data_IF_351488981907
#
_entry.id   IF_351488981907
#
_cell.length_a   1.000
_cell.length_b   1.000
_cell.length_c   1.000
_cell.angle_alpha   90.00
_cell.angle_beta   90.00
_cell.angle_gamma   90.00
#
_symmetry.space_group_name_H-M   'P 1'
#
loop_
_entity.id
_entity.type
_entity.pdbx_description
1 polymer ?
#
# COMPACT_ATOMS: atom_id res chain seq x y z
N UNK A 1 -33.05 -44.14 -1.03
CA UNK A 1 -31.77 -43.97 -0.60
C UNK A 1 -31.54 -42.64 -1.00
N UNK A 2 -31.88 -41.68 -0.74
CA UNK A 2 -30.87 -40.07 -1.04
C UNK A 2 -30.14 -39.88 0.17
N UNK A 3 -28.77 -39.71 -1.14
CA UNK A 3 -27.04 -39.71 -0.14
C UNK A 3 -27.58 -38.12 -0.32
N UNK A 4 -28.12 -36.97 0.48
CA UNK A 4 -27.47 -35.68 0.80
C UNK A 4 -26.30 -35.59 0.67
N UNK A 5 -25.65 -35.33 -0.20
CA UNK A 5 -24.28 -34.58 -0.21
C UNK A 5 -24.22 -33.36 0.67
N UNK A 6 -23.54 -33.50 1.62
CA UNK A 6 -23.38 -32.06 2.01
C UNK A 6 -22.44 -31.64 2.12
N UNK A 7 -22.89 -30.32 0.99
CA UNK A 7 -21.59 -29.49 0.15
C UNK A 7 -20.95 -28.93 2.02
N UNK A 8 -19.95 -29.12 1.96
CA UNK A 8 -18.94 -28.65 3.13
C UNK A 8 -18.48 -27.47 2.31
N UNK A 9 -19.14 -26.37 3.09
CA UNK A 9 -18.66 -24.69 2.13
C UNK A 9 -17.76 -24.39 3.27
N UNK A 10 -16.90 -24.13 2.21
CA UNK A 10 -15.55 -23.71 2.79
C UNK A 10 -15.33 -22.87 3.87
N UNK A 11 -14.95 -22.56 4.84
CA UNK A 11 -15.13 -21.44 5.97
C UNK A 11 -14.38 -20.32 5.64
N UNK A 12 -14.99 -19.51 6.16
CA UNK A 12 -15.02 -18.28 5.75
C UNK A 12 -13.14 -17.45 5.96
N UNK A 13 -12.46 -16.61 5.39
CA UNK A 13 -11.47 -16.49 5.69
C UNK A 13 -11.52 -15.72 7.03
N UNK A 14 -12.30 -15.20 7.70
CA UNK A 14 -12.53 -14.69 9.27
C UNK A 14 -12.43 -15.60 9.90
N UNK A 15 -12.85 -16.68 10.00
CA UNK A 15 -13.57 -18.14 10.79
C UNK A 15 -12.04 -18.34 10.59
N UNK A 16 -11.34 -18.58 9.92
CA UNK A 16 -10.02 -19.33 9.86
C UNK A 16 -8.95 -18.83 9.99
N UNK A 17 -8.73 -17.22 10.52
CA UNK A 17 -7.67 -16.50 10.76
C UNK A 17 -7.98 -15.71 11.97
N UNK A 18 -9.42 -15.46 12.55
CA UNK A 18 -10.06 -15.12 13.80
C UNK A 18 -8.38 -14.66 14.56
N UNK A 19 -8.10 -15.64 14.98
CA UNK A 19 -7.05 -15.44 15.97
C UNK A 19 -5.62 -14.40 15.73
N UNK A 20 -5.43 -14.29 14.63
CA UNK A 20 -4.79 -13.34 14.30
C UNK A 20 -4.81 -12.14 14.61
N UNK A 21 -6.31 -11.42 14.55
CA UNK A 21 -7.05 -10.56 15.01
C UNK A 21 -7.65 -10.24 16.18
N UNK A 22 -7.34 -10.17 17.40
CA UNK A 22 -7.31 -10.17 18.66
C UNK A 22 -8.46 -8.63 19.19
N UNK A 23 -8.23 -7.46 18.37
CA UNK A 23 -8.80 -6.39 18.13
C UNK A 23 -10.33 -6.53 17.93
N UNK A 24 -10.93 -7.53 17.63
CA UNK A 24 -12.25 -7.66 16.63
C UNK A 24 -12.85 -8.27 18.10
N UNK A 25 -12.76 -8.61 19.40
CA UNK A 25 -12.90 -8.69 20.46
C UNK A 25 -13.49 -7.66 21.59
N UNK A 26 -12.54 -6.08 20.83
CA UNK A 26 -12.47 -5.17 21.49
C UNK A 26 -13.75 -4.22 20.66
N UNK A 27 -13.74 -4.42 19.29
CA UNK A 27 -13.87 -3.22 18.14
C UNK A 27 -14.33 -3.92 17.05
N UNK A 28 -14.96 -3.03 16.19
CA UNK A 28 -15.29 -3.09 14.76
C UNK A 28 -14.20 -2.42 14.00
N UNK A 29 -12.84 -2.72 13.57
CA UNK A 29 -12.37 -1.98 13.05
C UNK A 29 -12.19 -1.66 11.69
N UNK A 30 -12.81 -0.59 10.96
CA UNK A 30 -13.11 0.04 9.35
C UNK A 30 -11.81 0.97 9.00
N UNK A 31 -10.53 0.75 9.40
CA UNK A 31 -9.73 2.60 9.47
C UNK A 31 -8.20 1.81 8.74
N UNK A 32 -8.47 0.62 8.09
CA UNK A 32 -7.29 0.27 7.47
C UNK A 32 -6.48 1.30 6.44
N UNK A 33 -7.45 2.17 5.54
CA UNK A 33 -7.15 3.11 5.18
C UNK A 33 -5.95 3.72 6.03
N UNK A 34 -6.42 4.21 6.85
CA UNK A 34 -4.70 4.93 7.96
C UNK A 34 -3.81 4.21 8.73
N UNK A 35 -4.33 3.14 10.13
CA UNK A 35 -3.32 2.82 9.95
C UNK A 35 -4.33 1.78 10.68
N UNK A 36 -3.31 0.32 10.67
CA UNK A 36 -3.89 -1.05 10.44
C UNK A 36 -3.68 -1.75 12.28
N UNK A 37 -4.43 -2.55 12.89
CA UNK A 37 -3.73 -3.21 13.96
C UNK A 37 -3.08 -4.12 13.31
N UNK A 38 -1.89 -4.46 14.23
CA UNK A 38 -1.06 -5.59 13.64
C UNK A 38 -1.78 -7.06 13.87
N UNK A 39 -1.55 -7.55 12.76
CA UNK A 39 -1.44 -9.13 12.75
C UNK A 39 -0.71 -9.86 14.14
N UNK A 40 -0.89 -10.83 14.92
CA UNK A 40 -0.71 -11.58 15.53
C UNK A 40 1.05 -12.03 15.46
N UNK A 41 1.12 -12.71 13.97
CA UNK A 41 2.14 -12.43 13.48
C UNK A 41 3.05 -11.79 13.40
N UNK A 42 2.89 -10.63 13.30
CA UNK A 42 3.72 -9.41 12.68
C UNK A 42 4.15 -8.89 14.77
N UNK A 43 3.12 -8.47 15.90
CA UNK A 43 3.74 -8.43 16.94
C UNK A 43 4.58 -9.40 17.51
N UNK A 44 3.93 -10.94 17.26
CA UNK A 44 5.23 -12.14 18.14
C UNK A 44 6.23 -11.43 17.42
N UNK A 45 6.55 -11.26 16.51
CA UNK A 45 8.06 -11.26 15.69
C UNK A 45 8.55 -10.28 16.33
N UNK A 46 8.08 -8.64 16.73
CA UNK A 46 8.84 -8.03 16.64
C UNK A 46 9.05 -7.75 18.84
N UNK A 47 8.09 -8.90 19.14
CA UNK A 47 8.24 -8.96 20.69
C UNK A 47 9.22 -10.22 21.02
N UNK A 48 9.42 -10.72 19.64
CA UNK A 48 10.67 -11.89 19.74
C UNK A 48 12.14 -11.28 19.69
N UNK A 49 12.20 -10.23 18.54
CA UNK A 49 13.28 -9.18 18.44
C UNK A 49 13.49 -9.24 19.73
N UNK A 50 12.28 -7.70 20.20
CA UNK A 50 12.62 -7.23 21.70
C UNK A 50 13.26 -8.14 22.72
N UNK A 51 13.47 -8.89 23.15
CA UNK A 51 13.25 -10.22 24.09
C UNK A 51 14.77 -11.12 23.82
N UNK A 52 14.93 -10.74 22.44
CA UNK A 52 16.49 -11.41 22.54
C UNK A 52 17.75 -10.40 22.06
N UNK A 53 16.90 -9.27 22.25
CA UNK A 53 17.89 -7.98 22.46
C UNK A 53 18.31 -7.32 23.72
N UNK A 54 17.11 -7.56 24.33
CA UNK A 54 17.59 -7.68 25.87
C UNK A 54 18.30 -8.29 26.64
N UNK A 55 18.24 -9.62 26.06
CA UNK A 55 18.97 -11.12 27.01
C UNK A 55 20.05 -11.45 25.84
N UNK A 56 20.55 -10.80 24.82
CA UNK A 56 21.61 -11.08 24.29
C UNK A 56 22.51 -10.03 23.63
N UNK A 57 21.71 -8.93 23.66
CA UNK A 57 22.11 -7.39 23.03
C UNK A 57 22.17 -7.79 21.16
N UNK A 58 23.74 -7.76 21.00
CA UNK A 58 23.74 -7.73 19.77
C UNK A 58 24.33 -9.09 19.16
N UNK A 59 24.27 -10.37 19.62
CA UNK A 59 24.84 -11.67 19.90
C UNK A 59 24.50 -12.19 18.77
N UNK A 60 23.10 -12.03 18.42
CA UNK A 60 22.55 -12.86 16.71
C UNK A 60 22.61 -11.73 15.86
N UNK A 61 23.44 -10.86 15.91
CA UNK A 61 23.46 -9.84 14.48
C UNK A 61 22.67 -10.52 13.37
N UNK A 62 23.81 -11.48 13.44
CA UNK A 62 23.22 -12.50 11.46
C UNK A 62 21.35 -12.93 11.56
N UNK A 63 21.13 -13.05 12.67
CA UNK A 63 19.70 -13.52 12.46
C UNK A 63 18.97 -12.30 11.73
N UNK A 64 19.60 -10.76 12.29
CA UNK A 64 18.77 -9.53 12.01
C UNK A 64 18.87 -9.27 10.15
N UNK A 65 20.12 -9.50 10.24
CA UNK A 65 20.56 -9.12 8.37
C UNK A 65 19.92 -10.47 7.76
N UNK A 66 19.62 -11.61 7.82
CA UNK A 66 18.75 -12.81 7.44
C UNK A 66 17.45 -11.93 7.20
N UNK A 67 17.32 -11.36 8.30
CA UNK A 67 15.23 -10.96 8.20
C UNK A 67 15.18 -10.31 7.23
N UNK A 68 16.01 -9.14 7.30
CA UNK A 68 16.36 -8.06 5.80
C UNK A 68 16.15 -8.70 4.66
N UNK A 69 17.39 -9.33 4.24
CA UNK A 69 16.94 -10.64 3.01
C UNK A 69 15.90 -10.93 2.79
N UNK A 70 14.83 -11.85 4.18
CA UNK A 70 13.86 -12.95 3.86
C UNK A 70 12.51 -11.48 3.53
N UNK A 71 12.54 -10.48 4.34
CA UNK A 71 11.63 -9.05 3.55
C UNK A 71 11.99 -8.95 2.24
N UNK A 72 13.14 -8.80 2.10
CA UNK A 72 13.02 -8.32 0.34
C UNK A 72 12.45 -10.00 -0.42
N UNK A 73 12.95 -11.21 -0.22
CA UNK A 73 12.34 -12.35 -0.61
C UNK A 73 10.72 -12.31 -0.59
N UNK A 74 9.97 -12.11 0.55
CA UNK A 74 8.86 -11.91 1.07
C UNK A 74 8.09 -11.04 -0.11
N UNK A 75 8.48 -9.51 0.00
CA UNK A 75 7.99 -8.60 -0.94
C UNK A 75 7.93 -8.70 -2.16
N UNK A 76 9.09 -9.18 -2.78
CA UNK A 76 9.27 -9.47 -4.29
C UNK A 76 8.23 -10.78 -5.01
N UNK A 77 8.05 -11.73 -3.97
CA UNK A 77 6.70 -12.62 -4.07
C UNK A 77 5.59 -11.88 -4.61
N UNK A 78 5.25 -11.26 -3.32
CA UNK A 78 3.97 -10.59 -3.32
C UNK A 78 3.91 -9.37 -4.44
N UNK A 79 4.73 -8.67 -4.61
CA UNK A 79 4.48 -7.59 -6.17
C UNK A 79 4.52 -8.80 -7.22
N UNK A 80 5.61 -10.13 -7.47
CA UNK A 80 5.90 -10.77 -8.93
C UNK A 80 7.46 -9.80 -9.01
N UNK A 81 8.10 -9.29 -8.83
CA UNK A 81 9.05 -8.75 -8.86
C UNK A 81 10.24 -9.88 -8.49
N UNK A 82 12.24 -9.45 -7.74
CA UNK A 82 12.76 -10.03 -7.71
C UNK A 82 13.20 -9.05 -6.17
N UNK A 83 14.44 -9.93 -5.42
CA UNK A 83 14.66 -9.52 -4.28
C UNK A 83 15.31 -8.70 -4.41
N UNK A 84 16.23 -8.57 -5.44
CA UNK A 84 17.46 -7.46 -5.40
C UNK A 84 16.99 -5.87 -5.95
N UNK A 85 15.42 -6.40 -6.85
CA UNK A 85 14.64 -4.92 -6.73
C UNK A 85 14.07 -4.29 -5.89
N UNK A 86 13.96 -4.74 -4.74
CA UNK A 86 13.45 -4.51 -3.31
C UNK A 86 14.32 -3.81 -2.13
N UNK A 87 14.10 -2.55 -2.31
CA UNK A 87 14.67 -1.49 -0.81
C UNK A 87 13.95 -1.51 -0.02
N UNK A 88 14.16 -1.31 1.36
CA UNK A 88 13.68 -1.65 2.17
C UNK A 88 13.90 0.39 3.01
N UNK A 89 12.32 0.59 2.64
CA UNK A 89 12.39 2.48 3.38
C UNK A 89 11.43 2.65 4.50
N UNK A 90 11.51 3.76 4.98
CA UNK A 90 10.91 4.15 6.48
C UNK A 90 8.99 4.59 5.86
N UNK A 91 9.04 4.36 4.90
CA UNK A 91 7.26 4.80 4.35
C UNK A 91 7.50 5.31 2.77
N UNK A 92 5.75 5.23 2.84
CA UNK A 92 5.64 5.32 0.81
C UNK A 92 6.22 6.41 0.52
N UNK A 93 6.12 7.89 1.20
CA UNK A 93 6.90 8.81 1.23
C UNK A 93 8.15 9.00 0.77
N UNK A 94 8.77 8.22 1.24
CA UNK A 94 10.64 8.11 0.95
C UNK A 94 10.19 7.59 -0.39
N UNK A 95 9.71 6.23 -0.69
CA UNK A 95 9.53 5.32 -1.33
C UNK A 95 9.53 6.65 -2.53
N UNK A 96 8.63 7.35 -3.04
CA UNK A 96 7.85 7.92 -3.89
C UNK A 96 8.87 9.40 -4.28
N UNK A 97 9.65 10.05 -3.01
CA UNK A 97 10.73 11.10 -2.94
C UNK A 97 11.90 10.28 -3.48
N UNK A 98 12.64 9.44 -3.45
CA UNK A 98 13.77 8.50 -3.94
C UNK A 98 13.05 8.77 -5.29
N UNK A 99 12.60 8.34 -5.59
CA UNK A 99 12.12 8.23 -7.65
C UNK A 99 11.97 9.72 -8.00
N UNK A 100 11.29 10.17 -7.55
CA UNK A 100 10.84 11.46 -8.05
C UNK A 100 11.94 12.50 -8.03
N UNK A 101 12.85 12.51 -7.29
CA UNK A 101 14.54 13.54 -6.30
C UNK A 101 15.70 13.02 -7.58
N UNK A 102 15.70 11.87 -7.37
CA UNK A 102 16.52 11.09 -7.90
C UNK A 102 16.72 11.01 -9.07
N UNK A 103 15.92 10.64 -9.94
CA UNK A 103 15.52 11.05 -11.07
C UNK A 103 16.63 12.31 -11.71
N UNK A 104 16.68 11.78 -13.21
CA UNK A 104 17.76 12.70 -14.18
C UNK A 104 16.93 13.31 -14.89
N UNK A 105 15.76 14.13 -13.81
CA UNK A 105 15.50 15.01 -14.62
C UNK A 105 15.92 16.86 -15.17
N UNK A 106 15.08 17.06 -16.77
CA UNK A 106 15.94 17.93 -17.30
C UNK A 106 14.72 19.00 -17.74
N UNK A 107 14.64 20.56 -17.55
CA UNK A 107 14.05 21.20 -17.50
C UNK A 107 13.45 21.09 -19.29
N UNK A 108 12.50 21.04 -19.44
CA UNK A 108 11.07 20.74 -20.12
C UNK A 108 10.48 19.31 -20.67
N UNK A 109 11.46 18.40 -19.70
CA UNK A 109 10.62 16.89 -19.16
C UNK A 109 9.26 17.08 -18.73
N UNK A 110 8.67 15.89 -18.96
CA UNK A 110 7.39 16.15 -18.65
C UNK A 110 6.85 14.86 -17.79
N UNK A 111 6.12 14.76 -16.93
CA UNK A 111 5.70 14.16 -15.94
C UNK A 111 3.84 13.94 -15.77
N UNK A 112 3.44 12.78 -15.71
CA UNK A 112 2.26 12.55 -15.70
C UNK A 112 1.67 12.47 -14.61
N UNK A 113 0.92 13.22 -13.76
CA UNK A 113 0.40 13.13 -12.12
C UNK A 113 -1.31 13.26 -12.47
N UNK A 114 -1.85 13.11 -10.72
CA UNK A 114 -3.23 13.56 -10.69
C UNK A 114 -4.00 14.02 -9.85
N UNK A 115 -4.68 14.63 -9.75
CA UNK A 115 -5.38 15.69 -8.58
C UNK A 115 -5.81 15.14 -7.61
N UNK A 116 -6.22 13.51 -7.40
CA UNK A 116 -6.92 13.40 -6.63
C UNK A 116 -6.25 12.26 -5.62
N UNK A 117 -4.68 12.39 -5.66
CA UNK A 117 -3.82 11.95 -4.51
C UNK A 117 -3.80 12.20 -3.64
N UNK A 118 -2.77 11.56 -2.61
CA UNK A 118 -2.70 11.46 -1.43
C UNK A 118 -1.07 12.51 -1.60
N UNK A 119 -1.25 13.61 -0.54
CA UNK A 119 0.33 14.50 -0.34
C UNK A 119 1.69 13.94 -1.11
N UNK A 120 1.75 12.82 -0.39
CA UNK A 120 2.92 11.48 -0.25
C UNK A 120 3.16 11.78 -2.03
N UNK A 121 2.52 11.60 -3.02
CA UNK A 121 2.23 11.24 -4.50
C UNK A 121 1.98 12.60 -5.41
N UNK A 122 1.29 13.68 -4.39
CA UNK A 122 1.26 15.06 -4.91
C UNK A 122 2.89 15.95 -4.64
N UNK A 123 2.96 15.71 -3.59
CA UNK A 123 4.37 17.14 -3.51
C UNK A 123 5.57 17.09 -4.22
N UNK A 124 5.94 15.83 -4.00
CA UNK A 124 7.19 15.31 -5.07
C UNK A 124 6.99 15.57 -6.90
N UNK A 125 5.79 15.73 -7.13
CA UNK A 125 5.77 15.91 -8.73
C UNK A 125 5.64 17.66 -8.80
N UNK A 126 4.78 18.38 -7.78
CA UNK A 126 4.78 19.90 -7.40
C UNK A 126 5.80 20.67 -7.78
N UNK A 127 7.15 19.52 -6.72
CA UNK A 127 8.14 20.46 -6.35
C UNK A 127 8.90 20.59 -7.50
N UNK A 128 8.91 19.33 -8.26
CA UNK A 128 10.31 19.25 -10.31
C UNK A 128 9.59 20.45 -11.20
N UNK A 129 8.39 21.45 -10.66
CA UNK A 129 7.97 22.56 -11.42
C UNK A 129 9.13 23.38 -10.81
N UNK A 130 9.86 23.57 -9.96
CA UNK A 130 10.62 24.76 -10.05
C UNK A 130 12.11 24.01 -10.58
N UNK A 131 12.22 22.88 -10.99
CA UNK A 131 13.14 22.62 -11.87
C UNK A 131 13.21 22.35 -13.18
N UNK A 132 11.71 22.97 -13.85
CA UNK A 132 11.48 23.33 -15.25
C UNK A 132 10.76 22.10 -15.64
N UNK A 133 10.54 21.65 -14.76
CA UNK A 133 9.43 19.93 -15.39
C UNK A 133 8.06 20.50 -15.42
N UNK A 134 7.57 20.21 -16.93
CA UNK A 134 6.19 20.09 -16.68
C UNK A 134 5.26 19.08 -16.49
N UNK A 135 4.55 19.23 -15.11
CA UNK A 135 3.78 18.03 -14.20
C UNK A 135 2.11 18.48 -15.53
N UNK A 136 2.04 17.69 -15.61
CA UNK A 136 0.41 17.15 -16.52
C UNK A 136 -0.57 16.72 -15.57
N UNK A 137 -1.05 17.84 -14.70
CA UNK A 137 -1.85 17.11 -13.94
C UNK A 137 -3.71 16.72 -14.81
N UNK A 138 -3.98 15.36 -14.26
CA UNK A 138 -5.09 14.85 -14.92
C UNK A 138 -5.95 14.59 -13.74
N UNK A 139 -7.57 14.02 -13.89
CA UNK A 139 -7.95 12.94 -12.72
C UNK A 139 -7.89 11.63 -13.13
N UNK A 140 -8.12 10.90 -12.00
CA UNK A 140 -8.16 9.81 -11.99
C UNK A 140 -9.52 8.97 -13.09
N UNK A 141 -10.11 9.82 -13.04
CA UNK A 141 -11.64 9.73 -13.66
C UNK A 141 -11.67 10.24 -15.02
N UNK A 142 -10.42 10.90 -15.71
CA UNK A 142 -10.17 10.84 -17.34
C UNK A 142 -9.97 9.69 -17.84
N UNK A 143 -10.58 9.38 -19.18
CA UNK A 143 -10.40 8.45 -20.08
C UNK A 143 -9.00 7.57 -19.86
N UNK A 144 -9.03 6.76 -20.47
CA UNK A 144 -7.63 6.32 -20.83
C UNK A 144 -6.92 7.11 -21.79
N UNK A 145 -7.97 7.32 -23.48
CA UNK A 145 -7.23 8.23 -24.46
C UNK A 145 -6.86 9.11 -24.03
N UNK A 146 -7.45 9.82 -22.79
CA UNK A 146 -6.67 11.29 -22.09
C UNK A 146 -5.70 10.96 -21.63
N UNK A 147 -5.36 10.20 -20.96
CA UNK A 147 -3.99 9.43 -20.50
C UNK A 147 -2.78 9.31 -21.16
N UNK A 148 -3.26 8.29 -22.45
CA UNK A 148 -2.63 7.83 -23.52
C UNK A 148 -1.66 9.29 -24.08
N UNK A 149 -3.14 10.23 -24.28
CA UNK A 149 -2.53 11.43 -24.90
C UNK A 149 -1.12 12.35 -24.25
N UNK A 150 -1.63 12.38 -22.68
CA UNK A 150 -0.72 13.06 -21.72
C UNK A 150 0.22 12.19 -21.99
N UNK A 151 0.31 11.30 -21.75
CA UNK A 151 2.01 10.25 -21.95
C UNK A 151 3.15 10.47 -23.10
N UNK A 152 2.24 11.41 -23.96
CA UNK A 152 3.33 11.49 -25.33
C UNK A 152 3.97 12.58 -25.17
N UNK A 153 5.60 11.71 -24.71
CA UNK A 153 6.55 12.80 -24.26
C UNK A 153 6.94 12.85 -23.09
N UNK A 154 5.82 12.02 -22.34
CA UNK A 154 6.32 11.97 -20.59
C UNK A 154 7.38 11.48 -20.68
N UNK A 155 8.47 11.22 -19.60
CA UNK A 155 9.25 10.93 -18.68
C UNK A 155 8.95 9.71 -17.79
N UNK A 156 7.48 10.13 -17.30
CA UNK A 156 7.09 9.10 -16.24
C UNK A 156 5.39 9.09 -15.95
N UNK A 157 5.07 8.31 -15.56
CA UNK A 157 3.69 8.26 -15.19
C UNK A 157 3.64 7.70 -13.89
N UNK A 158 2.99 8.78 -12.91
CA UNK A 158 2.63 8.33 -11.31
C UNK A 158 1.43 8.25 -10.59
N UNK A 159 0.92 7.43 -10.22
CA UNK A 159 -0.33 7.52 -9.51
C UNK A 159 -0.53 6.23 -8.60
N UNK A 160 -1.52 6.59 -7.58
CA UNK A 160 -1.77 5.69 -6.84
C UNK A 160 -2.80 4.20 -7.48
N UNK A 161 -2.73 3.07 -7.06
CA UNK A 161 -3.18 1.69 -7.51
C UNK A 161 -4.80 2.43 -6.72
N UNK A 162 -4.92 2.41 -5.62
CA UNK A 162 -6.04 2.92 -4.84
C UNK A 162 -6.22 4.66 -4.77
N UNK A 163 -6.88 5.09 -5.02
CA UNK A 163 -7.18 6.80 -4.76
C UNK A 163 -7.68 6.56 -3.15
N UNK A 164 -6.78 6.90 -2.32
CA UNK A 164 -6.86 7.78 -0.58
C UNK A 164 -8.52 7.67 0.13
N UNK A 165 -8.81 8.65 -0.92
CA UNK A 165 -10.54 8.89 -0.03
C UNK A 165 -11.24 8.49 -1.02
N UNK A 166 -11.46 8.20 -2.18
CA UNK A 166 -13.01 7.93 -2.93
C UNK A 166 -12.70 6.11 -3.00
N UNK A 167 -11.39 5.61 -2.63
CA UNK A 167 -11.30 4.04 -3.21
C UNK A 167 -11.09 3.79 -4.55
N UNK A 168 -11.31 4.43 -5.75
CA UNK A 168 -11.24 4.28 -6.63
C UNK A 168 -10.15 3.16 -6.91
N UNK A 169 -9.82 2.33 -7.81
CA UNK A 169 -9.24 1.62 -7.94
C UNK A 169 -8.80 1.85 -9.72
N UNK A 170 -7.38 1.44 -10.12
CA UNK A 170 -6.99 2.26 -11.60
C UNK A 170 -6.91 0.63 -12.26
N UNK A 171 -6.75 0.63 -13.37
CA UNK A 171 -6.44 -0.85 -14.15
C UNK A 171 -5.00 -0.66 -14.21
N UNK A 172 -3.81 -1.10 -13.97
CA UNK A 172 -2.50 -1.00 -13.58
C UNK A 172 -2.41 -1.74 -14.84
N UNK A 173 -2.77 -2.61 -15.81
CA UNK A 173 -2.70 -3.23 -16.72
C UNK A 173 -2.52 -2.47 -18.00
N UNK A 174 -3.70 -1.49 -18.09
CA UNK A 174 -4.11 -0.55 -19.04
C UNK A 174 -3.67 0.58 -18.71
N UNK A 175 -2.62 1.10 -17.80
CA UNK A 175 -2.07 2.22 -17.58
C UNK A 175 -0.12 1.88 -18.35
N UNK A 176 -0.29 0.50 -17.48
CA UNK A 176 1.41 -0.08 -17.90
C UNK A 176 1.81 -0.15 -19.71
N UNK A 177 0.06 -1.03 -20.63
CA UNK A 177 0.32 -0.89 -21.46
C UNK A 177 0.62 0.64 -22.48
N UNK A 178 0.05 1.48 -22.11
CA UNK A 178 0.37 3.05 -22.37
C UNK A 178 1.63 3.58 -21.99
N UNK A 179 2.36 3.19 -20.84
CA UNK A 179 3.34 3.43 -20.51
C UNK A 179 4.30 2.62 -21.51
N UNK A 180 4.54 1.36 -21.38
CA UNK A 180 5.01 0.85 -22.64
C UNK A 180 4.86 1.20 -23.81
N UNK A 181 3.63 1.77 -24.25
CA UNK A 181 3.60 2.30 -25.85
C UNK A 181 4.41 3.41 -26.43
N UNK A 182 3.97 4.27 -25.01
CA UNK A 182 4.45 5.96 -24.83
C UNK A 182 6.23 6.01 -24.47
N UNK A 183 6.79 4.63 -24.05
CA UNK A 183 8.00 5.04 -23.45
C UNK A 183 8.28 5.82 -22.37
N UNK A 184 7.36 6.26 -21.20
CA UNK A 184 7.68 6.39 -19.79
C UNK A 184 7.47 5.64 -19.17
N UNK A 185 8.15 5.71 -17.96
CA UNK A 185 8.27 4.77 -16.86
C UNK A 185 7.01 4.88 -16.30
N UNK A 186 7.11 3.78 -15.09
CA UNK A 186 5.82 3.72 -14.72
C UNK A 186 5.63 3.59 -12.89
N UNK A 187 4.93 4.64 -12.01
CA UNK A 187 5.72 4.34 -10.80
C UNK A 187 3.97 4.45 -9.99
N UNK A 188 3.64 3.38 -9.43
CA UNK A 188 2.74 3.31 -8.25
C UNK A 188 2.87 2.70 -6.98
N UNK A 189 2.05 3.96 -6.50
CA UNK A 189 1.79 4.32 -5.04
C UNK A 189 0.77 3.27 -4.31
N UNK A 190 1.36 2.04 -4.45
CA UNK A 190 0.40 1.04 -3.69
C UNK A 190 0.25 0.82 -2.14
N UNK A 191 0.30 1.80 -1.39
CA UNK A 191 -0.12 2.09 -0.24
C UNK A 191 -1.71 1.64 0.14
N UNK A 192 -2.64 1.91 -0.40
CA UNK A 192 -4.11 1.76 -0.43
C UNK A 192 -4.58 0.61 -1.09
N UNK A 193 -3.56 -0.49 -1.92
CA UNK A 193 -4.20 -1.72 -2.76
C UNK A 193 -3.25 -3.15 -2.61
N UNK A 194 -1.80 -2.52 -2.13
CA UNK A 194 -1.04 -3.84 -1.79
C UNK A 194 -1.58 -4.53 -0.63
N UNK A 195 -1.52 -5.87 -0.46
CA UNK A 195 -2.07 -6.77 0.51
C UNK A 195 -3.51 -7.09 0.40
N UNK A 196 -4.58 -5.97 0.21
CA UNK A 196 -5.84 -6.35 -0.18
C UNK A 196 -6.31 -7.10 -1.65
N UNK A 197 -5.54 -6.37 -2.58
CA UNK A 197 -5.71 -6.85 -4.42
C UNK A 197 -4.84 -6.80 -4.64
N UNK A 198 -4.30 -8.48 -5.48
CA UNK A 198 -2.59 -8.75 -6.30
C UNK A 198 -2.29 -7.57 -7.29
N UNK A 199 -1.18 -7.49 -7.36
CA UNK A 199 -0.65 -6.83 -8.40
C UNK A 199 0.93 -7.84 -8.63
N UNK A 200 0.87 -7.18 -10.17
CA UNK A 200 2.36 -7.86 -10.74
C UNK A 200 2.93 -7.34 -11.48
N UNK A 201 4.22 -6.58 -10.96
CA UNK A 201 5.05 -5.32 -11.50
C UNK A 201 5.06 -6.34 -12.97
N UNK A 202 5.50 -7.34 -13.47
CA UNK A 202 6.01 -7.36 -14.95
C UNK A 202 5.05 -6.97 -15.45
N UNK A 203 3.85 -8.33 -14.74
CA UNK A 203 2.36 -8.01 -15.92
C UNK A 203 1.82 -6.99 -16.29
N UNK A 204 1.96 -5.62 -15.41
CA UNK A 204 1.59 -4.70 -15.17
C UNK A 204 2.66 -3.50 -15.83
N UNK A 205 3.52 -3.83 -16.48
CA UNK A 205 4.76 -3.32 -16.50
C UNK A 205 5.58 -2.16 -15.47
N UNK A 206 5.45 -2.50 -14.28
CA UNK A 206 5.45 -1.32 -13.24
C UNK A 206 7.08 -1.10 -13.23
N UNK A 207 7.58 -0.06 -13.01
CA UNK A 207 8.80 0.22 -12.96
C UNK A 207 9.36 0.56 -11.64
N UNK A 208 8.72 1.48 -10.70
CA UNK A 208 8.21 1.76 -9.47
C UNK A 208 7.32 1.34 -8.60
N UNK A 209 7.51 0.97 -7.47
CA UNK A 209 6.08 0.72 -6.54
C UNK A 209 6.63 0.94 -5.25
N UNK A 210 5.51 2.17 -4.63
CA UNK A 210 5.94 2.04 -3.05
C UNK A 210 4.89 1.80 -2.55
N UNK A 211 5.30 1.10 -1.00
CA UNK A 211 4.40 0.91 0.13
C UNK A 211 4.52 0.78 1.38
N UNK A 212 3.84 1.38 2.53
CA UNK A 212 4.44 1.18 3.82
C UNK A 212 3.66 -0.38 4.27
N UNK A 213 4.22 -0.39 5.64
CA UNK A 213 3.62 -1.81 5.91
C UNK A 213 2.28 -1.43 6.45
N UNK A 214 2.32 -0.09 7.40
CA UNK A 214 1.23 0.02 8.27
C UNK A 214 -0.49 0.52 7.90
N UNK A 215 -0.72 -0.22 6.67
CA UNK A 215 -2.51 -0.23 5.68
C UNK A 215 -2.36 -1.88 5.85
N UNK A 216 -2.82 -1.74 4.76
CA UNK A 216 -3.15 -3.04 4.04
C UNK A 216 -2.14 -4.29 4.03
N UNK A 217 -1.12 -4.11 4.75
CA UNK A 217 0.30 -4.73 4.53
C UNK A 217 -0.19 -5.60 6.24
N UNK A 218 -0.73 -4.83 7.28
CA UNK A 218 -1.08 -5.44 8.31
C UNK A 218 0.50 -5.61 8.99
N UNK A 219 1.38 -4.51 8.94
CA UNK A 219 2.41 -4.58 9.55
C UNK A 219 2.64 -3.28 10.54
N UNK A 220 3.83 -3.12 11.08
CA UNK A 220 4.04 -1.62 11.70
C UNK A 220 4.22 -0.79 10.62
N UNK A 221 4.01 0.89 11.34
CA UNK A 221 4.57 2.10 10.52
C UNK A 221 5.91 2.49 10.96
N UNK A 222 6.88 2.72 10.04
CA UNK A 222 8.45 3.12 9.63
C UNK A 222 8.74 2.15 9.23
N UNK A 223 8.62 1.10 8.65
CA UNK A 223 8.97 0.08 7.50
C UNK A 223 8.10 0.16 6.50
N UNK A 224 8.00 -0.42 5.33
CA UNK A 224 7.80 -0.28 3.75
C UNK A 224 8.61 -0.86 2.71
N UNK A 225 8.58 -0.27 1.59
CA UNK A 225 8.99 -1.37 0.75
C UNK A 225 9.16 -0.48 -0.54
N UNK A 226 10.53 -0.28 -1.17
CA UNK A 226 10.33 0.34 -3.02
C UNK A 226 10.59 -0.96 -3.55
N UNK A 227 9.85 -1.11 -4.45
CA UNK A 227 10.06 -1.89 -5.62
C UNK A 227 10.41 -1.01 -6.99
N UNK A 228 12.28 -0.93 -7.29
CA UNK A 228 12.44 -0.48 -8.96
C UNK A 228 13.09 -1.27 -10.01
N UNK A 229 12.81 -1.68 -11.01
CA UNK A 229 13.22 -2.04 -11.97
C UNK A 229 14.72 -1.84 -12.25
N UNK A 230 16.06 -2.93 -12.49
CA UNK A 230 17.08 -2.32 -13.45
C UNK A 230 16.72 -1.41 -14.05
N UNK A 231 16.13 -1.20 -15.37
CA UNK A 231 15.97 -0.24 -16.03
C UNK A 231 16.05 1.31 -15.48
N UNK A 232 14.62 1.93 -14.61
CA UNK A 232 14.63 2.85 -14.10
C UNK A 232 15.90 2.89 -12.69
N UNK A 233 16.30 1.76 -12.30
CA UNK A 233 17.54 1.67 -11.25
C UNK A 233 18.36 2.58 -11.73
N UNK A 234 18.89 2.20 -13.26
CA UNK A 234 20.17 3.26 -13.77
C UNK A 234 20.04 4.64 -14.39
N UNK A 235 18.37 5.48 -13.63
CA UNK A 235 18.18 6.54 -13.93
C UNK A 235 18.10 7.51 -12.53
N UNK A 236 17.94 6.70 -11.62
CA UNK A 236 17.78 7.11 -10.39
C UNK A 236 18.97 7.38 -9.22
N UNK A 237 18.91 8.41 -8.94
CA UNK A 237 20.80 8.44 -7.66
C UNK A 237 19.72 8.76 -6.44
N UNK A 238 20.56 8.01 -5.51
CA UNK A 238 19.98 7.82 -4.14
C UNK A 238 20.10 8.97 -3.92
N UNK A 239 18.94 9.88 -3.01
CA UNK A 239 18.52 11.06 -2.75
C UNK A 239 19.04 11.43 -1.00
N UNK A 240 19.08 10.07 -0.47
CA UNK A 240 19.99 10.16 0.89
C UNK A 240 21.05 8.99 0.96
N UNK A 241 22.19 9.66 0.96
CA UNK A 241 23.53 9.21 1.01
C UNK A 241 24.13 8.73 2.06
N UNK A 242 24.61 7.51 2.29
CA UNK A 242 25.28 6.74 3.94
C UNK A 242 25.82 5.84 3.40
N UNK A 243 26.69 4.97 4.52
CA UNK A 243 27.33 4.00 4.24
C UNK A 243 26.90 2.86 3.52
N UNK A 244 25.53 2.80 3.37
CA UNK A 244 25.05 1.09 3.08
C UNK A 244 24.49 1.49 1.71
N UNK A 245 24.58 2.65 0.78
CA UNK A 245 24.60 2.50 -0.63
C UNK A 245 25.49 1.96 -1.34
N UNK A 246 26.74 1.65 -0.82
CA UNK A 246 27.71 1.57 -1.73
C UNK A 246 27.91 -0.27 -1.42
N UNK A 247 28.81 -0.66 -2.76
CA UNK A 247 28.82 -2.52 -2.91
C UNK A 247 29.62 -2.88 -1.72
N UNK A 248 30.44 -2.07 -1.09
CA UNK A 248 31.07 -2.64 0.10
C UNK A 248 31.49 -2.25 1.41
N UNK A 249 29.77 -2.00 1.44
CA UNK A 249 29.26 -1.05 2.95
C UNK A 249 30.08 -2.08 4.07
N UNK A 250 30.25 -3.33 4.33
CA UNK A 250 30.54 -3.59 5.36
C UNK A 250 32.04 -3.43 5.56
N UNK A 251 32.97 -3.39 4.73
CA UNK A 251 34.15 -3.00 4.63
C UNK A 251 34.61 -1.58 4.67
N UNK A 252 34.77 -1.06 6.05
CA UNK A 252 34.78 -0.12 6.36
C UNK A 252 36.52 0.75 6.32
N UNK A 253 37.03 -0.34 5.87
CA UNK A 253 38.74 0.15 5.52
C UNK A 253 39.30 0.33 3.74
N UNK A 254 38.07 1.04 3.32
CA UNK A 254 37.98 1.48 2.18
C UNK A 254 36.84 2.29 1.80
N UNK A 255 37.48 3.66 1.18
CA UNK A 255 36.59 4.53 1.25
C UNK A 255 35.80 4.12 -0.50
N UNK A 256 35.22 3.29 -1.07
CA UNK A 256 34.87 3.57 -2.45
C UNK A 256 33.42 3.62 -2.73
N UNK A 257 33.06 4.39 -3.48
CA UNK A 257 32.09 5.18 -3.50
C UNK A 257 31.25 4.26 -4.89
N UNK A 258 31.66 2.99 -5.57
CA UNK A 258 30.75 2.28 -6.12
C UNK A 258 29.58 2.01 -5.58
N UNK A 259 28.42 2.34 -6.25
CA UNK A 259 27.23 2.38 -5.46
C UNK A 259 26.75 0.58 -5.56
N UNK A 260 25.95 0.05 -4.57
CA UNK A 260 25.32 -1.11 -4.85
C UNK A 260 24.72 -1.38 -5.98
N UNK A 261 24.86 -2.55 -6.70
CA UNK A 261 24.38 -3.33 -8.12
C UNK A 261 22.45 -3.14 -7.62
N UNK A 262 22.00 -3.45 -6.25
CA UNK A 262 20.59 -3.30 -6.40
C UNK A 262 19.68 -2.64 -5.69
N UNK A 263 18.48 -2.53 -5.37
CA UNK A 263 17.84 -1.83 -4.75
C UNK A 263 18.45 -1.01 -3.27
N UNK A 264 19.09 -1.83 -3.17
CA UNK A 264 19.73 -1.78 -1.38
C UNK A 264 20.51 -0.27 -1.72
N UNK A 265 20.77 -0.38 -3.11
CA UNK A 265 21.33 1.48 -3.25
C UNK A 265 20.65 2.63 -2.44
N UNK A 266 19.40 2.46 -2.13
CA UNK A 266 18.87 3.64 -1.90
C UNK A 266 18.42 3.53 -0.20
N UNK A 267 19.17 2.44 0.31
CA UNK A 267 19.13 2.35 1.91
C UNK A 267 20.49 2.92 2.25
N UNK A 268 20.21 4.17 3.36
CA UNK A 268 21.61 4.95 3.77
C UNK A 268 22.26 4.70 4.76
N UNK A 269 21.35 3.79 5.73
CA UNK A 269 21.90 3.35 6.60
C UNK A 269 21.28 2.49 7.84
N UNK A 270 21.29 2.31 8.99
CA UNK A 270 20.80 1.00 10.12
C UNK A 270 19.71 1.46 9.39
N UNK A 271 18.93 -0.12 8.96
CA UNK A 271 17.35 0.29 8.83
C UNK A 271 16.80 -0.19 10.66
N UNK A 272 15.55 -0.25 10.19
CA UNK A 272 14.83 -0.32 11.27
C UNK A 272 13.93 -1.82 11.76
N UNK A 273 15.30 -2.21 12.64
CA UNK A 273 15.27 -3.69 12.65
C UNK A 273 14.11 -4.44 13.25
N UNK A 274 13.76 -3.89 13.91
CA UNK A 274 12.00 -4.05 15.01
C UNK A 274 10.78 -4.20 13.44
N UNK A 275 10.91 -3.19 13.04
CA UNK A 275 10.21 -2.82 11.76
C UNK A 275 10.18 -3.73 10.60
N UNK A 276 11.27 -4.03 10.28
CA UNK A 276 11.38 -5.22 9.33
C UNK A 276 10.87 -6.60 10.07
N UNK A 277 11.07 -7.21 11.40
CA UNK A 277 10.68 -8.46 11.60
C UNK A 277 9.40 -8.64 11.53
N UNK A 278 8.76 -7.39 12.21
CA UNK A 278 6.98 -7.35 12.16
C UNK A 278 7.10 -7.14 10.18
N UNK A 279 7.31 -6.88 9.24
CA UNK A 279 6.52 -6.22 8.19
C UNK A 279 6.97 -7.74 7.23
N UNK A 280 8.37 -8.82 7.91
CA UNK A 280 8.25 -9.58 7.20
C UNK A 280 7.03 -10.67 7.07
N UNK A 281 6.76 -11.06 8.81
CA UNK A 281 6.13 -11.63 9.54
C UNK A 281 4.37 -11.49 8.46
N UNK A 282 3.85 -10.34 8.82
CA UNK A 282 2.53 -9.89 7.90
C UNK A 282 2.80 -9.70 6.79
N UNK A 283 3.81 -9.76 5.85
CA UNK A 283 3.67 -10.13 4.18
C UNK A 283 3.53 -11.66 4.08
N UNK A 284 4.53 -12.55 5.00
CA UNK A 284 4.59 -13.93 4.92
C UNK A 284 3.32 -14.30 5.33
N UNK A 285 2.29 -13.90 6.51
CA UNK A 285 0.81 -14.33 6.52
C UNK A 285 0.35 -13.82 5.52
N UNK A 286 -0.03 -12.84 4.85
CA UNK A 286 -0.35 -12.38 3.56
C UNK A 286 -0.75 -13.23 2.60
N UNK A 287 0.80 -13.45 2.41
CA UNK A 287 1.38 -14.91 1.60
C UNK A 287 0.75 -15.75 1.12
N UNK A 288 0.94 -16.36 2.73
CA UNK A 288 0.13 -17.70 3.39
C UNK A 288 -1.26 -17.87 3.18
N UNK A 289 -2.13 -16.50 3.56
CA UNK A 289 -3.84 -16.67 2.69
C UNK A 289 -3.99 -16.49 1.45
N UNK A 290 -3.47 -16.02 1.05
CA UNK A 290 -3.47 -16.06 -0.52
C UNK A 290 -4.03 -14.71 -0.61
N UNK A 291 -3.57 -13.00 -1.42
CA UNK A 291 -3.95 -12.12 -1.79
C UNK A 291 -5.15 -12.16 -2.99
N UNK A 292 -4.86 -13.35 -3.56
CA UNK A 292 -6.11 -13.76 -4.96
C UNK A 292 -7.43 -14.00 -3.91
N UNK A 293 -7.73 -14.52 -2.83
CA UNK A 293 -8.66 -14.64 -1.61
C UNK A 293 -8.84 -13.53 -0.78
N UNK A 294 -7.88 -12.17 -0.46
CA UNK A 294 -8.33 -11.62 0.43
C UNK A 294 -9.32 -10.76 -0.83
N UNK A 295 -8.93 -10.53 -1.93
CA UNK A 295 -9.07 -9.26 -2.42
C UNK A 295 -10.98 -9.61 -2.30
N UNK A 296 -11.54 -10.50 -3.47
CA UNK A 296 -13.18 -11.22 -3.73
C UNK A 296 -13.55 -10.96 -1.91
N UNK A 297 -12.91 -11.08 -1.01
CA UNK A 297 -13.55 -10.36 0.55
C UNK A 297 -13.75 -9.09 0.98
N UNK A 298 -12.77 -8.26 0.38
CA UNK A 298 -12.42 -7.25 0.89
C UNK A 298 -13.51 -6.65 0.10
N UNK A 299 -13.78 -6.91 -1.11
CA UNK A 299 -14.66 -6.40 -2.27
C UNK A 299 -16.45 -5.84 -1.80
N UNK A 300 -16.27 -7.47 -1.27
CA UNK A 300 -17.61 -7.66 -0.73
C UNK A 300 -18.20 -7.16 0.31
N UNK A 301 -17.21 -6.68 1.16
CA UNK A 301 -17.09 -6.01 2.29
C UNK A 301 -17.75 -4.30 2.09
N UNK A 302 -16.86 -3.95 1.49
CA UNK A 302 -17.05 -2.60 0.61
C UNK A 302 -18.68 -2.46 -0.19
N UNK A 303 -18.54 -3.59 -1.01
CA UNK A 303 -19.77 -3.26 -1.74
C UNK A 303 -21.09 -3.29 -0.80
N UNK A 304 -20.80 -4.14 0.43
CA UNK A 304 -22.07 -4.27 1.24
C UNK A 304 -22.23 -3.13 1.93
N UNK A 305 -21.18 -2.26 2.56
CA UNK A 305 -21.35 -0.96 2.87
C UNK A 305 -21.59 -0.01 1.67
N UNK A 306 -21.08 0.22 0.47
CA UNK A 306 -21.75 1.09 -0.30
C UNK A 306 -23.17 1.02 -0.76
N UNK A 307 -23.58 -0.14 -0.50
CA UNK A 307 -25.12 -0.35 -1.23
C UNK A 307 -25.77 -0.42 0.38
N UNK A 308 -25.32 -0.65 1.52
CA UNK A 308 -26.05 -0.14 2.62
C UNK A 308 -26.34 1.47 3.26
N UNK A 309 -25.26 2.30 2.88
CA UNK A 309 -25.01 3.55 3.19
C UNK A 309 -26.48 4.45 2.13
N UNK A 310 -26.12 4.07 0.94
CA UNK A 310 -26.63 4.40 0.05
C UNK A 310 -28.58 4.04 0.18
N UNK A 311 -29.27 3.19 0.60
CA UNK A 311 -30.86 2.70 1.00
C UNK A 311 -30.67 3.43 2.39
N UNK A 312 -30.11 4.05 3.18
CA UNK A 312 -30.19 4.88 4.15
C UNK A 312 -30.30 6.47 3.78
N UNK A 313 -30.07 6.79 2.33
CA UNK A 313 -29.65 8.05 1.95
C UNK A 313 -28.65 8.78 1.89
N UNK A 314 -27.51 8.25 2.08
CA UNK A 314 -26.35 8.59 2.06
C UNK A 314 -25.51 8.74 0.74
N UNK A 315 -24.77 10.02 0.18
CA UNK A 315 -23.82 9.89 -0.52
C UNK A 315 -22.81 9.13 -0.94
N UNK A 316 -22.13 8.44 -1.83
CA UNK A 316 -21.23 7.93 -2.03
C UNK A 316 -20.19 8.32 -2.22
N UNK A 317 -18.97 8.39 -2.58
CA UNK A 317 -17.37 9.12 -3.15
C UNK A 317 -17.50 8.25 -4.06
N UNK A 318 -17.62 9.19 -5.46
CA UNK A 318 -16.88 8.31 -6.98
C UNK A 318 -17.55 7.06 -7.05
N UNK A 319 -17.82 6.81 -8.23
CA UNK A 319 -18.10 5.44 -8.98
C UNK A 319 -17.74 4.28 -8.96
N UNK A 320 -18.46 3.33 -8.08
CA UNK A 320 -18.10 1.85 -7.74
C UNK A 320 -18.28 1.12 -8.75
N UNK A 321 -17.60 0.23 -9.16
CA UNK A 321 -17.97 -0.85 -10.06
C UNK A 321 -17.19 -2.18 -9.29
N UNK A 322 -17.34 -3.45 -10.09
CA UNK A 322 -16.80 -4.71 -9.47
C UNK A 322 -15.52 -4.24 -9.91
N UNK A 323 -14.97 -3.94 -11.23
CA UNK A 323 -13.45 -3.34 -11.62
C UNK A 323 -13.09 -2.52 -11.12
N UNK A 324 -13.82 -1.22 -10.33
CA UNK A 324 -13.07 -0.06 -10.08
C UNK A 324 -13.34 0.11 -8.53
N UNK A 325 -13.90 -0.94 -7.56
CA UNK A 325 -13.84 -0.89 -6.39
C UNK A 325 -12.96 -1.80 -5.78
N UNK A 326 -12.35 -0.72 -4.37
CA UNK A 326 -11.84 -1.18 -3.50
C UNK A 326 -12.18 -1.06 -2.46
N UNK A 327 -11.37 -1.71 -1.29
CA UNK A 327 -11.85 -1.89 0.42
C UNK A 327 -12.03 -0.14 1.21
N UNK A 328 -12.04 0.84 0.55
CA UNK A 328 -12.23 2.07 0.92
C UNK A 328 -14.07 2.52 0.63
N UNK A 329 -14.63 2.95 1.40
CA UNK A 329 -15.84 3.35 0.80
C UNK A 329 -15.86 4.84 1.90
N UNK A 330 -16.02 5.82 1.09
CA UNK A 330 -15.96 7.11 1.46
C UNK A 330 -17.75 7.75 0.92
N UNK A 331 -18.56 7.83 2.45
CA UNK A 331 -20.49 8.49 2.32
C UNK A 331 -20.52 9.85 3.03
N UNK A 332 -21.29 10.36 3.02
CA UNK A 332 -21.64 11.65 3.89
C UNK A 332 -23.10 11.66 3.40
N UNK A 333 -23.88 12.20 4.58
CA UNK A 333 -25.07 12.12 4.78
C UNK A 333 -25.26 14.10 4.07
N UNK A 334 -26.12 14.59 3.42
CA UNK A 334 -26.35 15.57 3.17
C UNK A 334 -27.03 16.21 4.55
N UNK A 335 -26.35 17.72 4.52
CA UNK A 335 -26.77 18.46 6.05
C UNK A 335 -26.60 17.55 7.63
N UNK A 336 -25.33 16.57 7.43
CA UNK A 336 -25.15 16.18 8.69
C UNK A 336 -23.41 16.11 8.51
N UNK A 337 -22.29 17.04 9.92
CA UNK A 337 -21.46 16.77 9.74
C UNK A 337 -20.65 15.33 9.99
N UNK A 338 -20.05 15.09 9.13
CA UNK A 338 -19.63 13.82 8.79
C UNK A 338 -18.83 13.25 10.46
N UNK A 339 -17.90 14.39 10.81
CA UNK A 339 -16.95 14.51 12.02
C UNK A 339 -18.08 13.82 12.91
N UNK A 340 -18.93 13.88 13.20
CA UNK A 340 -20.38 13.92 13.94
C UNK A 340 -20.62 12.61 14.27
N UNK A 341 -21.05 11.96 12.86
CA UNK A 341 -21.18 10.52 12.96
C UNK A 341 -20.33 9.43 12.89
N UNK A 342 -18.65 9.60 12.84
CA UNK A 342 -17.34 9.26 12.72
C UNK A 342 -17.40 8.94 14.51
N UNK A 343 -17.93 9.98 15.18
CA UNK A 343 -17.42 10.50 16.67
C UNK A 343 -19.40 9.53 17.30
N UNK A 344 -20.36 9.53 16.55
CA UNK A 344 -21.06 8.62 17.55
C UNK A 344 -20.44 6.90 17.37
N UNK A 345 -20.27 6.76 15.65
CA UNK A 345 -19.65 5.67 15.52
C UNK A 345 -18.85 4.96 16.63
N UNK A 346 -17.69 6.12 16.97
CA UNK A 346 -16.51 5.53 18.17
C UNK A 346 -17.32 5.31 19.16
N UNK A 347 -18.19 5.66 20.30
CA UNK A 347 -18.87 5.41 21.03
C UNK A 347 -19.51 3.86 21.06
N UNK A 348 -20.13 3.61 20.15
CA UNK A 348 -20.58 2.53 19.83
C UNK A 348 -19.22 1.01 19.40
N UNK A 349 -18.16 1.55 19.61
CA UNK A 349 -16.85 0.81 19.08
C UNK A 349 -16.79 0.56 17.61
N UNK A 350 -17.15 1.53 17.08
CA UNK A 350 -16.82 1.25 15.38
C UNK A 350 -15.93 2.38 15.03
N UNK A 351 -14.52 1.66 14.41
CA UNK A 351 -13.69 2.73 14.31
C UNK A 351 -13.84 2.71 13.14
N UNK A 352 -13.88 4.52 12.36
CA UNK A 352 -13.73 4.76 11.25
C UNK A 352 -12.95 6.15 10.98
N UNK A 353 -13.05 6.76 10.07
CA UNK A 353 -12.20 7.94 9.73
C UNK A 353 -13.25 9.48 9.20
N UNK A 354 -13.02 9.95 9.21
CA UNK A 354 -13.17 11.39 8.97
C UNK A 354 -12.10 12.31 7.77
N UNK A 355 -12.49 12.22 6.64
CA UNK A 355 -11.34 12.33 5.64
C UNK A 355 -12.04 13.77 5.12
N UNK A 356 -11.77 15.21 4.65
CA UNK A 356 -12.34 15.68 3.15
C UNK A 356 -13.75 15.82 3.94
N UNK A 357 -14.25 15.66 5.09
CA UNK A 357 -15.79 16.39 4.75
C UNK A 357 -16.60 14.65 4.29
N UNK A 358 -15.78 13.78 4.16
CA UNK A 358 -16.34 12.39 4.25
C UNK A 358 -16.02 11.17 5.65
N UNK A 359 -17.24 10.47 6.04
CA UNK A 359 -16.91 9.21 6.44
C UNK A 359 -16.44 8.41 5.73
N UNK A 360 -15.10 7.91 6.21
CA UNK A 360 -14.59 7.02 5.24
C UNK A 360 -14.08 5.56 5.93
N UNK A 361 -14.99 4.57 5.43
CA UNK A 361 -14.28 3.23 5.90
C UNK A 361 -13.35 2.34 5.05
N UNK A 362 -12.68 1.07 5.76
CA UNK A 362 -11.90 0.62 5.27
C UNK A 362 -11.82 -0.88 5.91
N UNK A 363 -12.92 -1.61 5.95
CA UNK A 363 -12.39 -2.78 5.97
C UNK A 363 -11.54 -3.81 5.65
N UNK A 364 -10.83 -4.67 6.21
CA UNK A 364 -9.97 -6.04 5.67
C UNK A 364 -10.68 -7.20 5.88
N UNK A 365 -9.97 -8.13 4.76
CA UNK A 365 -10.86 -9.44 4.83
C UNK A 365 -11.00 -10.08 6.26
N UNK A 366 -10.38 -10.11 7.17
CA UNK A 366 -11.31 -10.53 8.55
C UNK A 366 -12.10 -10.23 9.31
N UNK A 367 -13.46 -8.71 9.00
CA UNK A 367 -13.84 -8.25 9.39
C UNK A 367 -15.39 -9.43 8.48
N UNK A 368 -16.43 -9.29 9.52
CA UNK A 368 -17.28 -10.00 9.34
C UNK A 368 -18.62 -9.75 8.41
N UNK A 369 -19.36 -9.60 7.71
CA UNK A 369 -20.36 -9.17 6.95
C UNK A 369 -21.63 -9.00 8.28
N UNK A 370 -21.70 -9.22 9.35
CA UNK A 370 -22.88 -9.04 10.57
C UNK A 370 -22.05 -7.59 10.50
N UNK A 371 -20.79 -7.48 11.29
CA UNK A 371 -19.77 -6.14 11.92
C UNK A 371 -20.17 -5.06 11.03
N UNK A 372 -20.35 -5.06 9.69
CA UNK A 372 -20.70 -4.32 8.55
C UNK A 372 -22.58 -3.59 9.15
N UNK A 373 -23.51 -4.71 8.75
CA UNK A 373 -24.72 -4.48 9.11
C UNK A 373 -24.75 -3.96 10.22
N UNK A 374 -23.92 -4.20 11.63
CA UNK A 374 -23.99 -3.30 12.89
C UNK A 374 -23.82 -2.13 12.54
N UNK A 375 -22.45 -1.47 11.72
CA UNK A 375 -22.03 -0.31 11.90
C UNK A 375 -23.30 0.38 10.74
N UNK A 376 -23.85 -0.21 9.33
CA UNK A 376 -25.31 0.42 9.24
C UNK A 376 -26.14 0.73 10.21
N UNK A 377 -26.50 0.24 11.17
CA UNK A 377 -27.86 -0.14 11.91
C UNK A 377 -27.45 1.30 12.68
N UNK A 378 -26.13 1.66 13.13
CA UNK A 378 -25.74 2.54 13.93
C UNK A 378 -25.49 4.02 13.27
N UNK A 379 -26.01 4.07 11.60
CA UNK A 379 -25.65 5.09 11.32
C UNK A 379 -27.05 6.26 11.65
N UNK A 380 -26.97 7.52 11.68
CA UNK A 380 -28.31 8.22 11.60
C UNK A 380 -28.77 8.07 10.60
N UNK A 381 -30.58 7.83 10.76
CA UNK A 381 -31.39 7.89 9.56
C UNK A 381 -31.60 9.56 8.81
#
# INVERSE_FOLDING_TARGET
MNRLATEISTPALWEIYQDQFPVREQLIYLNHAAVTPLCRAAANAMKQLADDQVQFGSLHYDRWLAVYAGLRGAAAKLVGGEANDIALVKNTSEGIATIAMGFDWRAGDKVVAFEEEFPANYYPWKRLEQKGVEVRWLSVLDPLEKIDAACQGARMLAISFVQYLSGYRVDLEALGEICRRRGCFFLVDAIQGLGAFPVDVRRCGIHALAADGHKWLLGPEGCGILYINAELRERVEPVEFGYTNVARYADYSTRNMTLRPDAGRYECGTLNTIGCYGLKAAIEFLLAVGVERIAPAVQALGDRISDGVRKKGYEVLGRRTPATGAGIVSFRKPGVESGLIVHQLKQQRIVTANRGGWVRTSPHFYIRLEEIDRMLEELPI
#
